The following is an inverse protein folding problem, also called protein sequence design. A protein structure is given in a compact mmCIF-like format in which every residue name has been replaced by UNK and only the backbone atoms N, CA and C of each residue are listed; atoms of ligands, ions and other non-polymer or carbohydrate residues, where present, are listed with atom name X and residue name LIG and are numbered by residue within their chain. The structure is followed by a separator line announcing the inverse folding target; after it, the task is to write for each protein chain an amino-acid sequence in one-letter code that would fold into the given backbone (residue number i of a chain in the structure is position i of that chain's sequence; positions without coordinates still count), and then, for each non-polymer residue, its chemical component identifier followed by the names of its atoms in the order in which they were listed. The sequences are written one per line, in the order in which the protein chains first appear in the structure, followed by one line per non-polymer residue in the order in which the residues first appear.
data_IF_131961580800
#
_entry.id   IF_131961580800
#
_cell.length_a   1.000
_cell.length_b   1.000
_cell.length_c   1.000
_cell.angle_alpha   90.00
_cell.angle_beta   90.00
_cell.angle_gamma   90.00
#
_symmetry.space_group_name_H-M   'P 1'
#
loop_
_entity.id
_entity.type
_entity.pdbx_description
1 polymer ?
#
# COMPACT_ATOMS: atom_id res chain seq x y z
N UNK A 1 -1.65 -0.43 -14.17
CA UNK A 1 -0.57 -0.58 -12.78
C UNK A 1 -1.59 -1.22 -11.74
N UNK A 2 -3.05 -0.48 -11.56
CA UNK A 2 -3.88 -1.06 -10.50
C UNK A 2 -4.55 -2.17 -10.78
N UNK A 3 -4.88 -2.68 -12.41
CA UNK A 3 -5.53 -3.71 -12.78
C UNK A 3 -4.71 -4.79 -12.61
N UNK A 4 -3.33 -4.65 -13.17
CA UNK A 4 -2.17 -5.93 -12.61
C UNK A 4 -2.17 -6.18 -10.77
N UNK A 5 -2.22 -5.33 -10.07
CA UNK A 5 -2.43 -5.13 -8.51
C UNK A 5 -3.07 -5.99 -7.99
N UNK A 6 -4.65 -5.51 -8.59
CA UNK A 6 -5.68 -6.17 -8.31
C UNK A 6 -6.07 -7.63 -8.74
N UNK A 7 -5.09 -8.20 -9.35
CA UNK A 7 -5.46 -9.28 -10.09
C UNK A 7 -4.65 -10.78 -9.28
N UNK A 8 -3.43 -9.63 -8.68
CA UNK A 8 -3.05 -10.55 -7.14
C UNK A 8 -3.14 -10.93 -6.40
N UNK A 9 -2.84 -12.37 -5.84
CA UNK A 9 -3.04 -12.57 -4.27
C UNK A 9 -2.70 -11.50 -3.76
N UNK A 10 -3.44 -11.16 -1.81
CA UNK A 10 -3.41 -10.25 -0.69
C UNK A 10 -1.77 -10.29 -0.59
N UNK A 11 -1.23 -11.62 -0.25
CA UNK A 11 0.34 -11.57 0.05
C UNK A 11 1.32 -11.33 -0.42
N UNK A 12 0.98 -11.04 -2.09
CA UNK A 12 1.98 -10.90 -3.08
C UNK A 12 2.20 -9.29 -2.73
N UNK A 13 4.26 -9.26 -2.75
CA UNK A 13 4.68 -8.17 -2.91
C UNK A 13 4.05 -6.82 -2.94
N UNK A 14 3.30 -6.94 -4.65
CA UNK A 14 2.97 -5.77 -5.39
C UNK A 14 1.75 -5.20 -4.35
N UNK A 15 0.90 -6.40 -4.24
CA UNK A 15 -0.32 -5.78 -3.00
C UNK A 15 -0.15 -5.09 -1.77
N UNK A 16 1.25 -5.67 -1.18
CA UNK A 16 1.45 -5.28 -0.33
C UNK A 16 2.30 -3.93 -0.41
N UNK A 17 3.36 -3.46 -1.15
CA UNK A 17 3.91 -2.18 -1.93
C UNK A 17 2.74 -1.29 -2.12
N UNK A 18 1.55 -1.66 -2.78
CA UNK A 18 0.55 -0.79 -3.15
C UNK A 18 -0.59 -0.09 -2.36
N UNK A 19 -0.21 -1.42 -0.75
CA UNK A 19 -1.39 -1.17 0.34
C UNK A 19 0.09 -0.28 1.12
N UNK A 20 1.12 -0.18 1.25
CA UNK A 20 1.66 0.54 2.31
C UNK A 20 2.38 2.25 1.43
N UNK A 21 2.17 1.96 -0.08
CA UNK A 21 1.90 3.18 -1.00
C UNK A 21 0.34 4.07 -0.20
N UNK A 22 -0.95 3.44 -0.49
CA UNK A 22 -1.77 4.08 -0.11
C UNK A 22 -2.14 4.85 1.59
N UNK A 23 -1.32 3.65 2.15
CA UNK A 23 -1.13 4.30 3.05
C UNK A 23 -0.22 5.24 3.61
N UNK A 24 0.71 5.70 2.96
CA UNK A 24 1.55 6.94 2.99
C UNK A 24 1.20 7.94 2.39
N UNK A 25 0.50 7.87 1.56
CA UNK A 25 -0.27 8.82 0.70
C UNK A 25 -1.59 9.28 1.36
N UNK A 26 -2.41 8.73 2.07
CA UNK A 26 -3.50 9.17 2.59
C UNK A 26 -3.16 9.36 4.08
N UNK A 27 -2.40 9.22 4.57
CA UNK A 27 -1.81 9.25 6.55
C UNK A 27 -2.49 8.29 6.88
N UNK A 28 -2.85 6.77 6.67
CA UNK A 28 -4.16 6.13 7.07
C UNK A 28 -3.54 5.84 8.59
N UNK A 29 -2.43 5.85 9.05
CA UNK A 29 -2.13 5.40 10.66
C UNK A 29 -2.60 6.97 10.96
N UNK A 30 -3.02 7.88 10.79
CA UNK A 30 -3.30 8.90 11.57
C UNK A 30 -4.87 9.23 11.69
N UNK A 31 -5.22 8.07 10.90
CA UNK A 31 -6.83 7.99 11.04
C UNK A 31 -7.83 7.50 12.08
N UNK A 32 -8.46 8.17 13.13
CA UNK A 32 -9.30 7.57 14.02
C UNK A 32 -10.70 7.97 14.04
N UNK A 33 -11.42 7.19 14.85
CA UNK A 33 -13.20 7.76 14.95
C UNK A 33 -13.71 9.25 14.85
N UNK A 34 -13.30 9.93 15.47
CA UNK A 34 -13.00 10.97 15.36
C UNK A 34 -12.72 12.03 14.13
N UNK A 35 -12.08 11.66 13.53
CA UNK A 35 -11.23 12.28 12.27
C UNK A 35 -12.22 12.26 11.18
N UNK A 36 -12.50 13.37 10.24
CA UNK A 36 -13.83 13.79 9.30
C UNK A 36 -12.95 12.50 8.00
N UNK A 37 -12.06 11.82 7.94
CA UNK A 37 -11.53 11.22 6.79
C UNK A 37 -12.33 9.49 7.59
N UNK A 38 -12.49 9.35 8.38
CA UNK A 38 -13.22 8.31 9.18
C UNK A 38 -14.80 8.11 8.56
N UNK A 39 -15.17 9.35 8.99
CA UNK A 39 -17.01 9.37 8.34
C UNK A 39 -17.24 8.97 6.91
N UNK A 40 -15.71 9.31 6.15
CA UNK A 40 -16.06 9.37 4.82
C UNK A 40 -15.84 7.81 4.13
N UNK A 41 -15.60 7.20 4.66
CA UNK A 41 -14.79 5.59 4.82
C UNK A 41 -13.97 5.78 3.48
N UNK A 42 -12.70 4.18 3.59
CA UNK A 42 -11.68 4.29 3.10
C UNK A 42 -11.52 4.05 1.14
N UNK A 43 -12.73 3.83 1.11
CA UNK A 43 -12.77 3.86 -0.52
C UNK A 43 -12.89 5.59 -0.86
N UNK A 44 -13.51 6.18 -0.60
CA UNK A 44 -13.61 7.79 -0.54
C UNK A 44 -12.24 8.36 -0.36
N UNK A 45 -11.84 8.04 0.56
CA UNK A 45 -10.71 8.72 1.58
C UNK A 45 -9.84 8.51 0.28
N UNK A 46 -9.55 7.40 -0.60
CA UNK A 46 -8.36 6.91 -0.98
C UNK A 46 -8.34 7.62 -2.52
N UNK A 47 -9.71 7.75 -3.08
CA UNK A 47 -10.21 8.00 -4.07
C UNK A 47 -9.85 9.81 -4.68
N UNK A 48 -9.83 10.42 -3.21
CA UNK A 48 -9.79 12.04 -3.24
C UNK A 48 -8.20 11.60 -2.77
N UNK A 49 -7.58 11.07 -1.98
CA UNK A 49 -6.16 11.37 -1.81
C UNK A 49 -5.65 10.77 -3.33
N UNK A 50 -5.87 10.22 -4.18
CA UNK A 50 -5.31 9.87 -5.84
C UNK A 50 -5.30 11.09 -6.28
N UNK A 51 -7.14 11.03 -6.33
CA UNK A 51 -7.54 12.43 -7.09
C UNK A 51 -7.00 14.08 -7.12
N UNK A 52 -6.56 13.88 -5.66
CA UNK A 52 -6.01 15.45 -5.24
C UNK A 52 -4.29 15.34 -5.03
N UNK A 53 -3.73 14.23 -5.83
CA UNK A 53 -2.37 14.35 -5.93
C UNK A 53 -1.99 15.71 -6.51
N UNK A 54 -0.66 16.23 -6.34
CA UNK A 54 -0.58 17.35 -7.15
C UNK A 54 0.67 16.83 -8.12
N UNK A 55 1.18 15.88 -7.97
CA UNK A 55 2.46 15.15 -9.10
C UNK A 55 1.87 14.70 -9.74
N UNK A 56 2.79 13.86 -10.76
CA UNK A 56 2.21 13.31 -11.78
C UNK A 56 2.25 11.83 -11.60
N UNK A 57 2.04 11.18 -12.49
CA UNK A 57 1.79 9.76 -12.16
C UNK A 57 2.43 8.99 -12.39
N UNK A 58 3.79 9.41 -13.28
CA UNK A 58 4.92 8.58 -12.80
C UNK A 58 5.59 8.98 -11.42
N UNK A 59 5.49 10.51 -10.53
CA UNK A 59 6.09 10.24 -9.39
C UNK A 59 5.56 9.07 -8.54
N UNK A 60 3.46 9.23 -8.81
CA UNK A 60 2.58 7.94 -8.00
C UNK A 60 3.70 6.79 -8.24
N UNK A 61 3.88 6.22 -9.73
CA UNK A 61 5.00 4.94 -10.02
C UNK A 61 5.81 4.78 -9.32
N UNK A 62 7.12 5.94 -9.10
CA UNK A 62 8.27 6.09 -8.56
C UNK A 62 8.26 5.91 -6.43
N UNK A 63 6.98 6.37 -6.32
CA UNK A 63 6.43 6.18 -5.18
C UNK A 63 6.41 4.61 -4.58
N UNK A 64 5.14 3.61 -6.00
CA UNK A 64 5.05 2.30 -5.55
C UNK A 64 5.93 1.76 -5.57
N UNK A 65 7.01 1.74 -7.02
CA UNK A 65 8.84 1.02 -6.86
C UNK A 65 9.12 1.25 -5.68
N UNK A 66 9.52 2.56 -4.92
CA UNK A 66 9.79 2.39 -3.51
C UNK A 66 9.91 1.89 -2.55
N UNK A 67 8.01 2.08 -2.44
CA UNK A 67 6.95 0.62 -1.57
C UNK A 67 7.53 -0.35 -1.93
N UNK A 68 7.54 -0.65 -3.06
CA UNK A 68 7.86 -2.12 -3.06
C UNK A 68 9.65 -2.81 -2.82
N UNK A 69 10.27 -1.98 -2.98
CA UNK A 69 11.80 -2.01 -2.30
C UNK A 69 11.60 -2.32 -1.42
N UNK A 70 11.16 -1.37 -0.43
CA UNK A 70 10.89 -1.17 1.29
C UNK A 70 10.06 -2.80 1.37
N UNK A 71 8.80 -3.10 0.88
CA UNK A 71 8.19 -4.38 1.47
C UNK A 71 9.52 -5.61 1.03
N UNK A 72 10.18 -5.53 0.29
CA UNK A 72 11.42 -6.09 0.05
C UNK A 72 12.55 -6.37 1.20
N UNK A 73 12.93 -5.43 1.19
CA UNK A 73 13.66 -5.28 2.31
C UNK A 73 13.32 -5.44 3.26
N UNK A 74 11.96 -5.66 4.07
CA UNK A 74 11.36 -5.94 5.42
C UNK A 74 11.42 -7.22 5.13
N UNK A 75 11.16 -7.97 3.84
CA UNK A 75 11.00 -9.66 3.84
C UNK A 75 12.06 -10.49 3.77
N UNK A 76 12.88 -9.80 3.53
CA UNK A 76 14.30 -10.26 3.47
C UNK A 76 15.18 -10.26 4.74
N UNK A 77 15.02 -9.01 5.62
CA UNK A 77 15.90 -8.55 6.88
C UNK A 77 14.80 -9.85 7.94
N UNK A 78 14.36 -10.84 8.34
CA UNK A 78 14.15 -12.28 8.72
C UNK A 78 13.14 -11.77 10.05
N UNK A 79 12.75 -10.60 10.23
CA UNK A 79 11.88 -9.95 11.06
C UNK A 79 10.70 -10.16 11.32
N UNK A 80 10.02 -10.54 10.27
CA UNK A 80 8.80 -11.17 9.89
C UNK A 80 8.44 -12.51 10.40
N UNK A 81 7.49 -12.21 11.92
CA UNK A 81 6.94 -13.55 12.60
C UNK A 81 6.07 -15.03 11.72
N UNK A 82 7.08 -16.14 12.66
CA UNK A 82 6.65 -16.76 11.31
C UNK A 82 5.38 -17.25 10.66
N UNK A 83 4.29 -16.86 11.79
CA UNK A 83 3.13 -16.99 11.52
C UNK A 83 2.01 -15.86 10.62
N UNK A 84 3.24 -14.77 10.39
CA UNK A 84 2.66 -13.95 9.13
C UNK A 84 3.47 -14.40 7.65
N UNK A 85 4.44 -14.74 7.81
CA UNK A 85 5.18 -15.30 7.05
C UNK A 85 4.70 -16.36 6.14
N UNK A 86 4.05 -17.18 6.45
CA UNK A 86 3.13 -17.73 5.78
C UNK A 86 2.36 -17.56 4.85
N UNK A 87 2.06 -15.97 5.21
CA UNK A 87 0.61 -15.18 4.26
C UNK A 87 1.25 -14.49 3.42
N UNK A 88 2.55 -14.46 3.28
CA UNK A 88 3.53 -13.58 2.46
C UNK A 88 3.45 -15.12 1.07
N UNK A 89 2.79 -14.66 -0.11
CA UNK A 89 3.11 -15.29 -1.26
C UNK A 89 4.32 -14.76 -2.28
N UNK A 90 5.34 -15.32 -1.95
CA UNK A 90 6.54 -14.99 -2.86
C UNK A 90 6.25 -15.06 -4.13
N UNK A 91 6.85 -14.32 -5.55
CA UNK A 91 6.75 -14.41 -6.48
C UNK A 91 7.90 -15.93 -6.94
N UNK A 92 7.21 -16.57 -7.82
CA UNK A 92 7.87 -17.65 -8.33
C UNK A 92 9.14 -17.77 -9.37
#
# INVERSE_FOLDING_TARGET
MVDRVAALPDGHEDVLAFSSLMIKLASCLTCDLDSYRASLGCCTCARRTVGGFKGSDEEIIRQFEEAREEVRAYLACGKVPEAIATLVVQPA
#
